data_IF_798917378045
#
_entry.id   IF_798917378045
#
_cell.length_a   1.000
_cell.length_b   1.000
_cell.length_c   1.000
_cell.angle_alpha   90.00
_cell.angle_beta   90.00
_cell.angle_gamma   90.00
#
_symmetry.space_group_name_H-M   'P 1'
#
loop_
_entity.id
_entity.type
_entity.pdbx_description
1 polymer ?
#
# COMPACT_ATOMS: atom_id res chain seq x y z
N UNK A 1 -4.80 -17.58 2.99
CA UNK A 1 -5.86 -17.79 4.21
C UNK A 1 -5.25 -17.10 5.28
N UNK A 2 -4.75 -16.29 6.14
CA UNK A 2 -4.44 -15.80 7.80
C UNK A 2 -4.21 -16.44 8.33
N UNK A 3 -4.68 -18.23 8.12
CA UNK A 3 -5.14 -19.24 9.11
C UNK A 3 -4.15 -20.05 8.82
N UNK A 4 -2.82 -20.14 8.53
CA UNK A 4 -2.12 -21.19 8.26
C UNK A 4 -0.77 -20.37 8.62
N UNK A 5 -0.94 -20.13 9.84
CA UNK A 5 0.29 -19.91 10.41
C UNK A 5 1.46 -20.85 11.07
N UNK A 6 0.76 -22.20 10.98
CA UNK A 6 1.10 -23.38 11.47
C UNK A 6 1.30 -23.60 13.39
N UNK A 7 1.08 -22.26 14.12
CA UNK A 7 0.65 -22.14 15.33
C UNK A 7 -1.10 -22.24 15.75
N UNK A 8 -1.42 -21.19 15.70
CA UNK A 8 -2.75 -20.96 15.73
C UNK A 8 -3.38 -22.09 15.60
N UNK A 9 -3.63 -22.36 14.58
CA UNK A 9 -4.26 -23.79 13.78
C UNK A 9 -3.91 -25.05 14.47
N UNK A 10 -2.83 -25.15 14.92
CA UNK A 10 -2.19 -26.35 15.10
C UNK A 10 -2.92 -26.08 16.37
N UNK A 11 -2.67 -25.15 17.56
CA UNK A 11 -3.52 -24.76 18.66
C UNK A 11 -5.07 -25.02 18.95
N UNK A 12 -5.68 -25.20 17.85
CA UNK A 12 -6.71 -25.37 18.02
C UNK A 12 -7.26 -26.71 18.06
N UNK A 13 -6.28 -27.35 17.02
CA UNK A 13 -6.59 -29.21 17.35
C UNK A 13 -6.12 -29.90 18.85
N UNK A 14 -5.08 -28.99 19.25
CA UNK A 14 -3.89 -29.47 20.51
C UNK A 14 -5.70 -29.24 22.05
N UNK A 15 -6.29 -28.18 21.57
CA UNK A 15 -7.28 -27.91 22.74
C UNK A 15 -8.21 -28.60 22.51
N UNK A 16 -8.62 -29.18 21.35
CA UNK A 16 -9.70 -30.53 21.46
C UNK A 16 -9.12 -31.66 21.83
N UNK A 17 -7.92 -32.21 21.49
CA UNK A 17 -7.26 -33.23 22.04
C UNK A 17 -7.28 -33.01 23.56
N UNK A 18 -7.09 -31.85 24.14
CA UNK A 18 -7.40 -31.76 25.60
C UNK A 18 -8.27 -31.74 26.03
N UNK A 19 -9.27 -31.69 25.79
CA UNK A 19 -10.59 -31.21 25.91
C UNK A 19 -11.41 -30.12 25.97
N UNK A 20 -10.47 -29.16 25.42
CA UNK A 20 -10.97 -27.69 25.92
C UNK A 20 -11.83 -27.30 25.02
N UNK A 21 -12.78 -26.51 25.56
CA UNK A 21 -13.95 -25.81 24.77
C UNK A 21 -13.34 -24.73 23.63
N UNK A 22 -13.59 -24.42 22.61
CA UNK A 22 -13.10 -23.94 21.52
C UNK A 22 -13.41 -22.36 21.66
N UNK A 23 -14.26 -22.44 22.86
CA UNK A 23 -15.31 -21.03 23.07
C UNK A 23 -16.20 -20.61 21.93
N UNK A 24 -16.97 -19.97 22.60
CA UNK A 24 -18.32 -19.39 21.94
C UNK A 24 -18.31 -18.89 19.79
N UNK A 25 -18.90 -19.17 19.24
CA UNK A 25 -18.87 -19.49 17.62
C UNK A 25 -19.90 -18.69 17.82
N UNK A 26 -20.26 -17.33 16.72
CA UNK A 26 -20.93 -16.97 16.25
C UNK A 26 -21.48 -16.73 14.35
N UNK A 27 -23.30 -17.61 14.46
CA UNK A 27 -23.02 -17.72 13.13
C UNK A 27 -24.33 -16.32 12.97
N UNK A 28 -24.74 -16.26 11.72
CA UNK A 28 -25.65 -15.12 10.95
C UNK A 28 -26.51 -16.31 10.64
N UNK A 29 -27.87 -16.64 10.94
CA UNK A 29 -28.86 -17.21 10.37
C UNK A 29 -29.17 -16.59 8.74
N UNK A 30 -29.35 -16.79 7.69
CA UNK A 30 -29.59 -15.91 6.53
C UNK A 30 -30.67 -16.70 6.23
N UNK A 31 -30.80 -18.38 6.46
CA UNK A 31 -32.36 -18.92 6.44
C UNK A 31 -32.30 -20.17 7.04
N UNK A 32 -33.58 -20.90 7.15
CA UNK A 32 -33.39 -22.21 8.01
C UNK A 32 -32.33 -23.20 7.46
N UNK A 33 -31.87 -23.36 6.47
CA UNK A 33 -30.80 -24.37 6.36
C UNK A 33 -29.32 -23.35 5.73
N UNK A 34 -29.30 -22.18 6.09
CA UNK A 34 -28.13 -22.03 5.77
C UNK A 34 -27.41 -20.43 6.72
N UNK A 35 -26.53 -21.23 7.07
CA UNK A 35 -25.85 -19.85 8.47
C UNK A 35 -24.74 -19.60 7.59
N UNK A 36 -23.65 -17.88 8.12
CA UNK A 36 -23.16 -17.86 7.80
C UNK A 36 -22.02 -17.37 9.28
N UNK A 37 -21.14 -17.60 8.65
CA UNK A 37 -19.93 -17.21 10.40
C UNK A 37 -19.89 -15.92 10.43
N UNK A 38 -20.39 -15.37 11.48
CA UNK A 38 -20.31 -13.94 12.33
C UNK A 38 -18.74 -13.98 12.96
N UNK A 39 -18.04 -14.82 13.99
CA UNK A 39 -16.84 -14.73 14.53
C UNK A 39 -16.88 -16.72 14.61
N UNK A 40 -15.54 -16.76 14.84
CA UNK A 40 -14.96 -17.83 14.75
C UNK A 40 -14.45 -18.76 13.70
N UNK A 41 -14.23 -18.03 12.73
CA UNK A 41 -13.80 -18.57 11.26
C UNK A 41 -12.47 -19.06 11.37
N UNK A 42 -11.17 -18.29 12.02
CA UNK A 42 -10.10 -19.02 12.06
C UNK A 42 -10.40 -20.41 12.90
N UNK A 43 -11.40 -21.06 13.83
CA UNK A 43 -11.37 -22.31 14.86
C UNK A 43 -11.96 -23.05 13.42
N UNK A 44 -13.29 -22.83 13.12
CA UNK A 44 -14.11 -23.78 12.18
C UNK A 44 -12.70 -24.02 10.90
N UNK A 45 -12.13 -23.18 10.49
CA UNK A 45 -11.45 -23.09 8.86
C UNK A 45 -10.19 -24.14 9.74
N UNK A 46 -9.21 -24.19 10.83
CA UNK A 46 -8.57 -25.14 11.53
C UNK A 46 -8.93 -26.58 11.26
N UNK A 47 -10.94 -26.68 12.06
CA UNK A 47 -10.93 -27.58 11.88
C UNK A 47 -10.88 -28.87 10.34
N UNK A 48 -11.14 -27.47 9.61
CA UNK A 48 -11.99 -28.50 8.11
C UNK A 48 -10.79 -28.55 7.46
N UNK A 49 -9.43 -27.71 7.64
CA UNK A 49 -8.14 -27.81 7.60
C UNK A 49 -7.42 -29.08 7.51
N UNK A 50 -7.31 -29.51 8.66
CA UNK A 50 -7.07 -30.67 9.63
C UNK A 50 -7.40 -31.84 9.59
N UNK A 51 -8.69 -32.06 9.60
CA UNK A 51 -9.43 -33.20 8.62
C UNK A 51 -9.09 -33.35 7.38
N UNK A 52 -9.08 -32.46 6.26
CA UNK A 52 -8.47 -32.56 5.37
C UNK A 52 -7.20 -33.04 5.37
N UNK A 53 -6.40 -32.82 5.99
CA UNK A 53 -5.22 -33.31 5.61
C UNK A 53 -3.91 -31.94 5.52
N UNK A 54 -4.63 -30.91 5.42
CA UNK A 54 -3.57 -29.83 5.01
C UNK A 54 -2.44 -29.52 5.98
N UNK A 55 -2.49 -29.62 7.32
CA UNK A 55 -0.92 -29.64 8.08
C UNK A 55 -1.26 -30.50 9.30
N UNK A 56 -0.50 -31.07 9.35
CA UNK A 56 -0.01 -31.88 10.76
C UNK A 56 -0.16 -30.60 11.87
N UNK A 57 -0.19 -32.06 13.23
CA UNK A 57 0.35 -31.53 14.78
C UNK A 57 1.51 -32.22 14.88
N UNK A 58 2.11 -32.16 16.33
CA UNK A 58 3.12 -32.65 16.84
C UNK A 58 2.34 -33.68 17.81
N UNK A 59 2.60 -34.88 17.77
CA UNK A 59 2.22 -35.72 19.12
C UNK A 59 3.01 -35.68 20.29
N UNK A 60 3.04 -36.45 21.33
CA UNK A 60 4.16 -36.17 22.55
C UNK A 60 5.35 -36.57 22.69
N UNK A 61 5.81 -37.55 21.53
CA UNK A 61 6.93 -37.56 20.60
C UNK A 61 7.59 -36.48 20.03
N UNK A 62 6.99 -35.42 19.59
CA UNK A 62 7.37 -34.70 18.64
C UNK A 62 7.15 -35.23 17.34
N UNK A 63 6.69 -35.63 17.05
CA UNK A 63 6.38 -36.44 15.48
C UNK A 63 5.00 -35.87 14.64
N UNK A 64 5.24 -36.18 13.83
CA UNK A 64 4.23 -35.08 12.97
C UNK A 64 3.15 -35.91 12.52
N UNK A 65 2.15 -35.52 12.83
CA UNK A 65 0.89 -36.63 12.85
C UNK A 65 -0.23 -35.28 12.15
N UNK A 66 -0.75 -36.16 10.59
CA UNK A 66 -2.10 -35.56 9.64
C UNK A 66 -3.04 -36.42 10.19
N UNK A 67 -4.44 -35.84 10.12
CA UNK A 67 -5.43 -36.40 10.41
C UNK A 67 -5.54 -38.22 9.83
N UNK A 68 -5.33 -38.35 8.94
CA UNK A 68 -5.46 -39.90 8.62
C UNK A 68 -4.40 -40.66 9.14
N UNK A 69 -3.45 -40.17 9.46
CA UNK A 69 -2.64 -41.04 10.78
C UNK A 69 -2.71 -40.83 12.05
N UNK A 70 -3.51 -40.27 12.39
CA UNK A 70 -3.36 -40.37 13.98
C UNK A 70 -4.32 -41.33 14.80
N UNK A 71 -4.46 -42.04 15.76
CA UNK A 71 -5.04 -42.78 16.41
C UNK A 71 -6.62 -42.37 16.12
N UNK A 72 -7.39 -43.90 15.86
CA UNK A 72 -8.80 -43.82 15.76
C UNK A 72 -9.38 -42.93 17.07
N UNK A 73 -9.28 -43.35 18.42
CA UNK A 73 -9.62 -42.59 19.40
C UNK A 73 -9.33 -40.99 19.34
N UNK A 74 -8.39 -40.82 18.71
CA UNK A 74 -8.06 -38.94 18.71
C UNK A 74 -9.10 -38.28 17.48
N UNK A 75 -8.87 -39.88 16.63
CA UNK A 75 -9.97 -38.97 15.35
C UNK A 75 -11.40 -38.94 15.94
N UNK A 76 -12.03 -39.32 16.43
CA UNK A 76 -13.49 -39.61 16.96
C UNK A 76 -13.73 -38.31 17.70
N UNK A 77 -12.48 -37.62 18.81
CA UNK A 77 -12.43 -36.52 19.77
C UNK A 77 -12.67 -35.91 18.98
N UNK A 78 -11.94 -35.31 17.81
CA UNK A 78 -11.87 -34.34 17.13
C UNK A 78 -13.41 -34.13 16.52
N UNK A 79 -14.02 -35.00 15.57
CA UNK A 79 -15.09 -35.52 14.72
C UNK A 79 -15.90 -34.86 15.56
N UNK A 80 -15.66 -35.56 16.99
CA UNK A 80 -17.67 -35.73 17.92
C UNK A 80 -17.32 -33.90 18.85
N UNK A 81 -16.06 -33.40 18.28
CA UNK A 81 -15.97 -32.08 19.29
C UNK A 81 -17.50 -31.18 19.13
N UNK A 82 -18.22 -30.89 20.43
CA UNK A 82 -19.22 -30.02 20.59
C UNK A 82 -18.80 -28.46 20.26
N UNK A 83 -19.50 -28.31 19.49
CA UNK A 83 -19.11 -26.38 19.33
C UNK A 83 -20.05 -25.75 19.84
N UNK A 84 -19.74 -24.52 20.84
CA UNK A 84 -20.75 -23.91 21.13
C UNK A 84 -21.30 -22.57 20.25
N UNK A 85 -21.95 -22.61 19.92
CA UNK A 85 -22.91 -21.84 18.95
C UNK A 85 -23.79 -20.93 19.29
N UNK A 86 -23.42 -19.71 19.05
CA UNK A 86 -24.63 -18.05 19.21
C UNK A 86 -24.98 -18.38 17.50
N UNK A 87 -26.39 -18.43 17.50
CA UNK A 87 -27.03 -17.98 16.32
C UNK A 87 -28.12 -16.99 16.33
N UNK A 88 -27.39 -15.82 15.36
CA UNK A 88 -27.85 -14.40 15.24
C UNK A 88 -29.01 -14.16 14.69
N UNK A 89 -30.19 -13.65 14.81
CA UNK A 89 -31.25 -13.58 13.94
C UNK A 89 -31.41 -11.67 13.59
N UNK A 90 -31.37 -10.98 12.77
CA UNK A 90 -31.10 -9.55 12.89
C UNK A 90 -30.84 -8.71 11.14
N UNK A 91 -31.27 -7.36 11.36
CA UNK A 91 -30.89 -6.73 10.18
C UNK A 91 -29.67 -6.89 9.61
N UNK A 92 -29.50 -6.21 8.20
CA UNK A 92 -27.84 -6.10 8.31
C UNK A 92 -27.21 -5.22 8.65
N UNK A 93 -27.99 -4.04 9.59
CA UNK A 93 -27.05 -2.99 10.21
C UNK A 93 -26.74 -3.50 11.43
N UNK A 94 -28.24 -4.35 12.65
CA UNK A 94 -27.76 -4.96 13.60
C UNK A 94 -26.47 -5.77 13.41
N UNK A 95 -26.96 -6.66 12.09
CA UNK A 95 -25.25 -7.72 11.94
C UNK A 95 -24.38 -7.00 12.43
N UNK A 96 -24.15 -5.99 11.88
CA UNK A 96 -22.80 -4.78 11.26
C UNK A 96 -22.31 -4.40 12.87
N UNK A 97 -22.95 -4.14 13.57
CA UNK A 97 -22.88 -3.46 14.70
C UNK A 97 -22.31 -5.00 15.76
N UNK A 98 -23.34 -6.02 15.24
CA UNK A 98 -22.41 -6.93 16.78
C UNK A 98 -21.38 -7.51 15.89
N UNK A 99 -20.94 -7.60 15.03
CA UNK A 99 -19.56 -7.93 14.22
C UNK A 99 -18.60 -6.78 14.79
N UNK A 100 -18.95 -6.11 14.74
CA UNK A 100 -17.85 -5.29 15.54
C UNK A 100 -17.90 -4.94 16.53
N UNK A 101 -19.23 -5.03 17.76
CA UNK A 101 -18.84 -5.27 19.69
C UNK A 101 -18.04 -6.91 19.80
N UNK A 102 -18.62 -7.73 18.91
CA UNK A 102 -17.44 -9.49 19.25
C UNK A 102 -16.28 -9.56 19.09
N UNK A 103 -15.72 -8.60 17.75
CA UNK A 103 -14.24 -8.22 18.04
C UNK A 103 -13.77 -7.69 18.49
N UNK A 104 -14.53 -6.88 20.01
CA UNK A 104 -13.38 -5.75 20.07
C UNK A 104 -12.01 -6.89 21.09
N UNK A 105 -12.76 -7.67 21.96
CA UNK A 105 -11.83 -8.56 22.40
C UNK A 105 -10.53 -9.07 21.76
N UNK A 106 -11.02 -9.43 20.32
CA UNK A 106 -9.67 -10.17 19.45
C UNK A 106 -8.49 -9.70 18.53
N UNK A 107 -8.68 -10.04 17.66
CA UNK A 107 -7.49 -9.01 16.52
C UNK A 107 -8.49 -8.57 15.70
N UNK A 108 -7.97 -6.88 15.94
CA UNK A 108 -9.08 -6.27 14.96
C UNK A 108 -9.09 -6.44 13.69
N UNK A 109 -10.57 -6.66 13.35
CA UNK A 109 -10.31 -6.40 11.53
C UNK A 109 -10.10 -5.62 10.89
N UNK A 110 -9.82 -5.44 9.56
CA UNK A 110 -9.67 -5.01 8.84
C UNK A 110 -10.74 -4.32 7.90
N UNK A 111 -11.07 -3.05 7.61
CA UNK A 111 -12.20 -2.38 6.97
C UNK A 111 -12.53 -3.40 5.68
N UNK A 112 -11.64 -4.32 5.05
CA UNK A 112 -12.52 -5.00 4.28
C UNK A 112 -12.78 -6.32 4.62
N UNK A 113 -12.28 -7.18 5.70
CA UNK A 113 -12.74 -7.98 6.46
C UNK A 113 -14.20 -7.67 7.01
N UNK A 114 -14.57 -6.45 7.72
CA UNK A 114 -15.78 -5.87 7.78
C UNK A 114 -16.67 -5.97 6.56
N UNK A 115 -16.53 -5.55 5.80
CA UNK A 115 -17.14 -5.53 4.79
C UNK A 115 -17.64 -6.75 3.73
N UNK A 116 -16.83 -7.51 3.78
CA UNK A 116 -17.08 -8.83 3.30
C UNK A 116 -17.66 -9.81 4.39
N UNK A 117 -18.00 -9.47 5.40
CA UNK A 117 -19.03 -9.91 6.13
C UNK A 117 -20.67 -9.21 6.38
N UNK A 118 -20.72 -8.07 5.49
CA UNK A 118 -21.70 -7.16 5.49
C UNK A 118 -22.36 -7.84 4.09
N UNK A 119 -21.69 -7.69 3.53
CA UNK A 119 -21.92 -7.52 1.70
C UNK A 119 -21.54 -9.13 1.29
N UNK A 120 -21.87 -9.99 2.02
CA UNK A 120 -21.61 -11.77 1.66
C UNK A 120 -22.64 -12.01 0.53
N UNK A 121 -21.52 -13.11 0.19
CA UNK A 121 -22.32 -13.77 -1.87
C UNK A 121 -21.74 -13.81 -2.43
N UNK A 122 -22.30 -14.64 -3.64
CA UNK A 122 -21.63 -15.40 -4.51
C UNK A 122 -20.58 -14.45 -5.32
N UNK A 123 -20.38 -13.01 -5.22
CA UNK A 123 -19.10 -12.35 -5.47
C UNK A 123 -18.32 -11.75 -4.83
N UNK A 124 -18.52 -12.12 -3.18
CA UNK A 124 -17.47 -11.82 -2.37
C UNK A 124 -16.65 -12.88 -2.45
N UNK A 125 -17.40 -14.33 -2.35
CA UNK A 125 -16.95 -15.78 -2.51
C UNK A 125 -15.87 -15.61 -3.71
N UNK A 126 -16.26 -15.48 -4.65
CA UNK A 126 -15.35 -15.18 -5.98
C UNK A 126 -14.42 -14.45 -5.99
N UNK A 127 -14.52 -13.42 -5.35
CA UNK A 127 -13.20 -12.22 -5.10
C UNK A 127 -12.33 -12.54 -4.46
N UNK A 128 -12.61 -13.48 -2.86
CA UNK A 128 -12.13 -14.21 -2.61
C UNK A 128 -10.83 -15.14 -2.80
N UNK A 129 -11.62 -15.78 -3.46
CA UNK A 129 -11.14 -17.11 -4.07
C UNK A 129 -9.77 -16.37 -4.98
N UNK A 130 -10.05 -15.34 -5.78
CA UNK A 130 -9.52 -14.75 -6.86
C UNK A 130 -8.10 -14.10 -6.24
N UNK A 131 -8.82 -13.04 -5.48
CA UNK A 131 -7.34 -12.30 -4.75
C UNK A 131 -7.05 -12.68 -3.10
N UNK A 132 -7.47 -13.60 -2.41
CA UNK A 132 -7.10 -13.75 -1.19
C UNK A 132 -6.23 -15.33 -1.13
N UNK A 133 -6.56 -15.88 -2.17
CA UNK A 133 -6.14 -17.31 -2.26
C UNK A 133 -4.74 -16.98 -2.49
N UNK A 134 -3.58 -17.77 -0.89
CA UNK A 134 -2.58 -17.87 -1.42
C UNK A 134 -1.58 -18.77 -2.11
N UNK A 135 -1.45 -19.97 -2.71
CA UNK A 135 -1.56 -20.12 -3.81
C UNK A 135 -1.98 -19.63 -5.30
N UNK A 136 -2.39 -18.52 -5.62
CA UNK A 136 -2.52 -17.80 -6.89
C UNK A 136 -1.04 -17.31 -7.25
N UNK A 137 -0.79 -17.81 -8.84
CA UNK A 137 0.51 -17.98 -9.19
C UNK A 137 0.52 -16.03 -9.55
N UNK A 138 -0.16 -15.48 -9.09
CA UNK A 138 0.11 -13.66 -9.54
C UNK A 138 0.42 -13.06 -8.21
N UNK A 139 0.58 -13.48 -7.37
CA UNK A 139 0.81 -12.80 -5.92
C UNK A 139 2.07 -12.28 -6.12
N UNK A 140 3.03 -12.81 -6.25
CA UNK A 140 4.44 -12.17 -6.64
C UNK A 140 4.52 -11.24 -7.71
N UNK A 141 3.67 -11.11 -8.99
CA UNK A 141 3.29 -10.07 -9.59
C UNK A 141 2.93 -8.92 -8.75
N UNK A 142 1.92 -9.33 -8.18
CA UNK A 142 1.12 -7.83 -7.26
C UNK A 142 1.39 -7.54 -6.16
N UNK A 143 2.41 -8.17 -5.49
CA UNK A 143 3.56 -8.12 -4.29
C UNK A 143 4.73 -6.82 -4.48
N UNK A 144 4.51 -6.79 -6.04
CA UNK A 144 5.67 -5.96 -6.54
C UNK A 144 4.93 -4.35 -7.17
N UNK A 145 3.91 -3.94 -6.52
CA UNK A 145 2.95 -2.73 -7.46
C UNK A 145 2.24 -2.72 -5.92
N UNK A 146 1.57 -3.59 -5.23
CA UNK A 146 0.64 -3.40 -4.15
C UNK A 146 1.21 -4.04 -2.77
N UNK A 147 1.09 -2.79 -1.79
CA UNK A 147 1.82 -2.84 -0.63
C UNK A 147 0.28 -3.86 0.44
N UNK A 148 0.94 -4.57 0.74
CA UNK A 148 -0.18 -5.92 1.02
C UNK A 148 0.05 -7.62 1.03
N UNK A 149 -0.91 -8.03 1.76
CA UNK A 149 -0.61 -9.26 1.73
C UNK A 149 -2.15 -10.32 1.28
N UNK A 150 -2.13 -11.24 0.76
CA UNK A 150 -3.03 -11.87 0.75
C UNK A 150 -3.98 -12.46 1.49
N UNK A 151 -3.37 -12.72 2.65
CA UNK A 151 -3.78 -13.14 3.40
C UNK A 151 -5.26 -12.13 4.71
N UNK A 152 -4.47 -10.95 4.56
CA UNK A 152 -5.43 -9.83 4.83
C UNK A 152 -6.36 -9.02 4.10
N UNK A 153 -6.63 -9.91 2.88
CA UNK A 153 -7.25 -9.76 1.71
C UNK A 153 -6.90 -7.75 1.24
N UNK A 154 -5.82 -7.98 1.17
CA UNK A 154 -5.63 -6.37 1.00
C UNK A 154 -5.02 -6.16 -0.52
N UNK A 155 -4.78 -7.47 -1.55
CA UNK A 155 -5.29 -7.19 -3.20
C UNK A 155 -6.79 -6.99 -3.71
N UNK A 156 -7.81 -7.84 -2.40
CA UNK A 156 -9.21 -7.58 -2.90
C UNK A 156 -9.47 -6.59 -2.65
N UNK A 157 -9.43 -5.82 -1.33
CA UNK A 157 -9.25 -4.40 -0.83
C UNK A 157 -8.71 -3.38 -2.38
N UNK A 158 -7.51 -3.73 -2.53
CA UNK A 158 -6.89 -2.87 -3.85
C UNK A 158 -8.21 -2.69 -4.75
N UNK A 159 -8.07 -4.07 -5.13
CA UNK A 159 -9.10 -4.36 -6.39
C UNK A 159 -10.40 -3.96 -6.73
N UNK A 160 -10.99 -3.69 -5.40
CA UNK A 160 -12.28 -3.07 -4.66
C UNK A 160 -12.18 -1.43 -4.77
N UNK A 161 -10.93 -0.98 -4.52
CA UNK A 161 -10.94 0.44 -4.38
C UNK A 161 -10.37 0.97 -5.80
N UNK A 162 -10.04 0.53 -6.81
CA UNK A 162 -9.35 0.76 -7.87
C UNK A 162 -11.07 0.84 -8.77
N UNK A 163 -11.84 -0.29 -8.84
CA UNK A 163 -13.01 -0.41 -9.55
C UNK A 163 -14.01 0.83 -9.03
N UNK A 164 -14.46 0.85 -7.89
CA UNK A 164 -15.35 1.74 -7.02
C UNK A 164 -15.00 3.09 -7.35
N UNK A 165 -13.63 3.40 -7.28
CA UNK A 165 -12.49 4.86 -7.46
C UNK A 165 -13.04 4.81 -5.93
N UNK A 166 -12.86 4.43 -4.45
CA UNK A 166 -12.68 4.26 -3.11
C UNK A 166 -14.14 4.04 -2.90
N UNK A 167 -14.95 3.89 -3.54
CA UNK A 167 -16.75 3.33 -2.86
C UNK A 167 -17.08 1.68 -2.80
N UNK A 168 -15.89 1.41 -2.09
CA UNK A 168 -15.58 -0.32 -2.01
C UNK A 168 -17.50 -0.77 -1.32
N UNK A 169 -17.74 -0.13 -0.20
CA UNK A 169 -18.59 -0.57 0.62
C UNK A 169 -20.00 -0.52 -0.70
N UNK A 170 -20.53 0.29 -0.95
CA UNK A 170 -21.53 0.48 -2.35
C UNK A 170 -21.22 -0.33 -3.64
N UNK A 171 -20.40 0.02 -3.87
CA UNK A 171 -19.93 -1.38 -5.09
C UNK A 171 -20.05 -2.75 -4.49
N UNK A 172 -19.83 -3.12 -3.77
CA UNK A 172 -19.81 -4.41 -2.90
C UNK A 172 -21.86 -4.83 -2.56
N UNK A 173 -22.08 -3.78 -2.26
CA UNK A 173 -23.50 -3.84 -2.17
C UNK A 173 -24.54 -4.16 -3.43
N UNK A 174 -23.85 -3.73 -4.93
CA UNK A 174 -24.45 -3.51 -5.95
C UNK A 174 -24.85 -4.96 -6.34
N UNK A 175 -23.33 -5.77 -5.98
CA UNK A 175 -22.78 -6.79 -6.86
C UNK A 175 -22.97 -7.95 -6.08
N UNK A 176 -23.11 -7.77 -4.62
CA UNK A 176 -23.19 -9.37 -3.62
C UNK A 176 -23.68 -10.21 -3.89
N UNK A 177 -24.34 -10.05 -5.05
CA UNK A 177 -25.51 -11.53 -5.85
C UNK A 177 -25.36 -12.06 -7.10
N UNK A 178 -24.07 -11.08 -7.55
CA UNK A 178 -22.96 -11.36 -8.80
C UNK A 178 -22.82 -13.14 -8.94
N UNK A 179 -22.62 -14.03 -9.88
CA UNK A 179 -21.80 -15.03 -10.05
C UNK A 179 -21.01 -15.01 -10.69
N UNK A 180 -20.05 -13.98 -10.90
CA UNK A 180 -19.06 -13.86 -11.80
C UNK A 180 -18.30 -12.27 -11.41
N UNK A 181 -17.11 -12.43 -11.13
CA UNK A 181 -16.12 -10.83 -10.90
C UNK A 181 -15.01 -10.88 -11.79
N UNK A 182 -16.24 -10.37 -13.31
CA UNK A 182 -15.19 -10.01 -14.45
C UNK A 182 -14.58 -8.58 -14.80
N UNK A 183 -15.99 -7.83 -13.98
CA UNK A 183 -15.63 -5.91 -14.20
C UNK A 183 -14.28 -6.30 -12.97
N UNK A 184 -14.48 -6.00 -11.63
CA UNK A 184 -13.41 -6.28 -10.98
C UNK A 184 -12.19 -6.88 -11.72
N UNK A 185 -12.00 -7.97 -12.01
CA UNK A 185 -10.68 -8.60 -12.61
C UNK A 185 -10.63 -8.02 -13.22
N UNK A 186 -11.02 -7.51 -15.07
CA UNK A 186 -10.31 -7.21 -15.57
C UNK A 186 -9.92 -5.72 -15.40
N UNK A 187 -10.67 -4.64 -14.48
CA UNK A 187 -10.25 -3.51 -14.04
C UNK A 187 -8.73 -3.34 -13.60
N UNK A 188 -8.81 -4.51 -12.42
CA UNK A 188 -7.80 -4.39 -11.78
C UNK A 188 -6.16 -5.06 -12.95
N UNK A 189 -6.69 -5.82 -13.57
CA UNK A 189 -5.71 -6.73 -14.96
C UNK A 189 -5.27 -5.76 -15.23
N UNK A 190 -6.45 -4.66 -15.95
CA UNK A 190 -6.13 -3.57 -16.64
C UNK A 190 -5.13 -2.55 -16.27
N UNK A 191 -5.25 -2.51 -14.73
CA UNK A 191 -4.23 -1.54 -14.09
C UNK A 191 -2.68 -2.03 -14.26
N UNK A 192 -2.56 -3.09 -13.25
CA UNK A 192 -1.49 -3.72 -13.26
C UNK A 192 -0.57 -3.78 -14.75
N UNK A 193 -1.51 -4.05 -15.42
CA UNK A 193 -0.75 -5.05 -17.10
C UNK A 193 -0.09 -3.50 -17.27
N UNK A 194 -1.22 -2.43 -17.23
CA UNK A 194 -0.67 -0.62 -17.67
C UNK A 194 0.60 -0.89 -16.94
N UNK A 195 0.71 -0.88 -15.63
CA UNK A 195 1.80 -0.08 -15.26
C UNK A 195 3.17 -1.19 -15.57
N UNK A 196 3.02 -2.74 -15.65
CA UNK A 196 4.09 -3.49 -15.99
C UNK A 196 4.54 -3.04 -17.57
N UNK A 197 4.01 -2.73 -18.41
CA UNK A 197 3.79 -2.29 -19.67
C UNK A 197 4.50 -1.14 -19.67
N UNK A 198 5.07 -0.11 -18.96
CA UNK A 198 5.04 1.16 -18.71
C UNK A 198 6.02 1.35 -18.36
N UNK A 199 6.43 0.84 -17.21
CA UNK A 199 7.94 0.59 -16.38
C UNK A 199 8.12 -0.80 -16.21
N UNK A 200 9.46 -1.06 -17.19
CA UNK A 200 9.87 -2.25 -17.46
C UNK A 200 10.99 -2.55 -16.37
N UNK A 201 11.36 -1.76 -15.42
CA UNK A 201 12.21 -1.79 -14.14
C UNK A 201 11.65 -1.90 -12.81
N UNK A 202 11.71 -3.14 -12.36
CA UNK A 202 10.62 -3.05 -10.82
C UNK A 202 11.21 -2.73 -9.69
N UNK A 203 10.59 -1.20 -9.21
CA UNK A 203 11.76 -1.02 -7.98
C UNK A 203 10.91 -1.36 -6.49
N UNK A 204 11.79 -1.19 -5.62
CA UNK A 204 10.43 -1.30 -4.30
C UNK A 204 9.53 -0.43 -3.51
N UNK A 205 9.71 0.77 -4.29
CA UNK A 205 9.20 1.88 -3.66
C UNK A 205 7.86 1.74 -4.99
N UNK A 206 8.11 0.78 -5.76
CA UNK A 206 6.30 0.94 -6.59
C UNK A 206 5.09 0.28 -5.48
N UNK A 207 6.02 -0.27 -4.77
CA UNK A 207 4.88 -0.78 -4.02
C UNK A 207 4.02 0.75 -2.82
N UNK A 208 2.74 0.98 -3.00
CA UNK A 208 2.31 1.41 -2.13
C UNK A 208 1.91 2.91 -2.97
N UNK A 209 2.44 2.69 -4.26
CA UNK A 209 1.73 3.88 -5.21
C UNK A 209 0.77 3.91 -5.03
N UNK A 210 -0.24 5.12 -5.85
CA UNK A 210 -1.45 5.07 -6.00
C UNK A 210 -2.12 4.66 -7.53
N UNK A 211 -1.51 3.83 -7.74
CA UNK A 211 -1.89 3.10 -9.14
C UNK A 211 -2.94 2.92 -9.65
N UNK A 212 -4.01 2.99 -9.19
CA UNK A 212 -5.76 3.08 -9.71
C UNK A 212 -5.95 4.52 -9.60
N UNK A 213 -5.63 5.60 -9.32
CA UNK A 213 -5.77 7.01 -9.51
C UNK A 213 -4.67 7.54 -10.96
N UNK A 214 -3.60 6.92 -10.65
CA UNK A 214 -2.24 7.05 -11.97
C UNK A 214 -3.26 6.42 -12.90
N UNK A 215 -3.53 5.08 -13.08
CA UNK A 215 -4.21 4.67 -13.88
C UNK A 215 -5.70 5.94 -14.62
N UNK A 216 -6.17 5.98 -13.95
CA UNK A 216 -7.40 6.99 -14.41
C UNK A 216 -6.59 8.01 -15.03
N UNK A 217 -5.82 8.67 -14.46
CA UNK A 217 -5.05 10.00 -15.29
C UNK A 217 -4.26 9.65 -16.82
N UNK A 218 -3.17 9.04 -16.66
CA UNK A 218 -2.34 8.75 -17.22
C UNK A 218 -2.54 7.62 -18.27
N UNK A 219 -3.07 6.75 -18.13
CA UNK A 219 -3.53 5.41 -19.29
C UNK A 219 -2.97 5.77 -20.62
N UNK A 220 -4.51 6.84 -21.46
CA UNK A 220 -4.18 6.83 -22.63
C UNK A 220 -2.91 7.78 -23.04
N UNK A 221 -2.34 7.64 -22.09
CA UNK A 221 -0.76 8.62 -22.76
C UNK A 221 -0.37 7.34 -23.69
N UNK A 222 0.79 7.95 -24.25
CA UNK A 222 1.79 6.69 -25.18
C UNK A 222 2.76 6.98 -24.71
N UNK A 223 3.37 5.78 -23.62
CA UNK A 223 4.66 5.63 -23.24
C UNK A 223 5.78 4.55 -23.91
N UNK A 224 7.24 5.69 -24.23
CA UNK A 224 8.14 4.61 -24.80
C UNK A 224 8.87 4.09 -23.64
N UNK A 225 8.40 2.35 -23.32
CA UNK A 225 9.16 1.64 -21.98
C UNK A 225 10.43 1.93 -21.84
N UNK A 226 11.22 2.50 -23.20
CA UNK A 226 13.04 2.39 -23.10
C UNK A 226 13.05 3.77 -22.80
N UNK A 227 12.40 4.73 -23.29
CA UNK A 227 12.56 6.09 -22.45
C UNK A 227 12.58 6.47 -20.81
N UNK A 228 11.08 5.71 -21.19
CA UNK A 228 10.64 5.62 -18.73
C UNK A 228 11.73 5.00 -18.37
N UNK A 229 12.62 3.52 -18.57
CA UNK A 229 13.42 2.96 -18.50
C UNK A 229 14.47 4.03 -17.74
N UNK A 230 14.88 4.41 -18.92
CA UNK A 230 16.21 5.10 -19.35
C UNK A 230 16.24 6.91 -17.73
N UNK A 231 15.02 7.46 -18.12
CA UNK A 231 14.96 7.85 -17.21
C UNK A 231 14.36 7.98 -15.82
N UNK A 232 13.95 6.66 -15.33
CA UNK A 232 13.76 6.39 -13.71
C UNK A 232 15.18 6.05 -13.68
N UNK A 233 16.17 5.08 -14.37
CA UNK A 233 17.39 4.60 -13.81
C UNK A 233 18.36 6.22 -13.21
N UNK A 234 17.88 7.38 -14.45
CA UNK A 234 18.51 8.61 -14.11
C UNK A 234 18.14 9.33 -12.92
N UNK A 235 17.10 9.25 -12.50
CA UNK A 235 16.29 9.71 -11.37
C UNK A 235 16.64 9.31 -9.82
N UNK A 236 16.37 7.68 -10.24
CA UNK A 236 17.40 6.88 -9.49
C UNK A 236 18.65 7.22 -8.75
N UNK A 237 19.47 7.48 -9.81
CA UNK A 237 20.85 7.84 -9.66
C UNK A 237 21.10 9.02 -9.04
N UNK A 238 20.04 9.78 -9.07
CA UNK A 238 20.07 11.36 -8.25
C UNK A 238 20.05 11.63 -7.29
N UNK A 239 21.31 11.76 -6.84
CA UNK A 239 21.40 12.09 -5.39
C UNK A 239 20.60 12.99 -4.13
N UNK A 240 19.91 13.98 -5.13
CA UNK A 240 19.26 14.69 -4.77
C UNK A 240 17.35 14.81 -5.00
N UNK A 241 16.86 13.42 -5.79
CA UNK A 241 15.56 13.55 -5.38
C UNK A 241 15.66 12.53 -4.26
N UNK A 242 14.72 13.30 -3.30
CA UNK A 242 14.46 12.49 -1.77
C UNK A 242 13.14 11.46 -2.17
N UNK A 243 12.31 12.06 -2.76
CA UNK A 243 10.76 11.22 -2.76
C UNK A 243 10.97 10.18 -4.10
N UNK A 244 11.22 9.00 -3.88
CA UNK A 244 11.57 7.93 -5.12
C UNK A 244 10.60 7.85 -5.33
N UNK A 245 9.02 7.63 -4.62
CA UNK A 245 7.61 7.31 -5.18
C UNK A 245 6.92 8.12 -6.09
N UNK A 246 7.72 9.67 -5.85
CA UNK A 246 7.06 10.85 -6.80
C UNK A 246 7.80 10.16 -8.05
N UNK A 247 8.89 9.77 -8.47
CA UNK A 247 9.39 9.67 -9.36
C UNK A 247 8.33 8.58 -10.79
N UNK A 248 7.54 8.39 -10.04
CA UNK A 248 6.71 7.16 -10.79
C UNK A 248 5.87 8.00 -11.50
N UNK A 249 5.30 8.91 -10.88
CA UNK A 249 3.76 10.03 -11.35
C UNK A 249 4.90 11.27 -12.12
N UNK A 250 5.86 11.15 -11.76
CA UNK A 250 6.59 12.68 -12.35
C UNK A 250 6.92 11.89 -13.76
N UNK A 251 7.59 11.23 -13.90
CA UNK A 251 7.27 10.06 -15.19
C UNK A 251 6.32 10.37 -15.89
N UNK A 252 5.41 9.65 -15.68
CA UNK A 252 3.97 9.71 -16.50
C UNK A 252 3.00 10.79 -16.48
N UNK A 253 3.53 12.15 -15.77
CA UNK A 253 3.14 13.62 -16.13
C UNK A 253 4.05 14.04 -16.94
N UNK A 254 4.53 13.61 -17.97
CA UNK A 254 5.39 14.22 -18.36
C UNK A 254 7.20 14.75 -18.40
N UNK A 255 7.06 14.41 -16.98
CA UNK A 255 8.22 15.24 -16.14
C UNK A 255 8.12 16.45 -15.92
N UNK A 256 7.26 17.22 -15.76
CA UNK A 256 6.94 18.18 -15.17
C UNK A 256 6.81 18.89 -13.48
N UNK A 257 5.74 18.14 -13.03
CA UNK A 257 5.57 18.44 -11.61
C UNK A 257 6.98 17.92 -11.03
N UNK A 258 7.96 18.78 -10.73
CA UNK A 258 8.98 18.10 -10.01
C UNK A 258 8.92 18.44 -8.33
N UNK A 259 7.72 19.00 -7.98
CA UNK A 259 7.14 18.63 -6.37
C UNK A 259 7.39 17.09 -6.11
N UNK A 260 6.81 16.54 -7.22
CA UNK A 260 6.86 14.94 -6.66
C UNK A 260 7.99 14.55 -6.59
N UNK A 261 9.25 15.32 -6.35
CA UNK A 261 10.73 14.84 -6.48
C UNK A 261 11.05 15.02 -5.06
N UNK A 262 10.67 15.96 -4.25
CA UNK A 262 11.21 16.29 -3.47
C UNK A 262 12.62 17.09 -3.33
N UNK A 263 13.18 17.31 -4.69
CA UNK A 263 14.59 17.96 -5.15
C UNK A 263 15.24 18.52 -3.75
N UNK A 264 16.63 18.00 -3.49
CA UNK A 264 16.95 18.78 -2.29
C UNK A 264 18.26 20.03 -3.01
N UNK A 265 17.79 20.92 -3.12
CA UNK A 265 18.23 21.81 -4.16
C UNK A 265 19.77 21.79 -3.97
N UNK A 266 20.38 22.45 -3.24
CA UNK A 266 22.26 22.78 -2.67
C UNK A 266 22.63 21.69 -1.95
N UNK A 267 23.53 20.84 -1.38
CA UNK A 267 24.37 20.59 0.09
C UNK A 267 24.62 21.53 0.66
N UNK A 268 25.39 21.57 2.11
CA UNK A 268 25.88 22.58 2.80
C UNK A 268 27.15 23.22 2.13
N UNK A 269 27.92 22.53 1.64
CA UNK A 269 29.34 22.03 1.13
C UNK A 269 29.05 23.43 0.06
N UNK A 270 28.50 22.84 -1.13
CA UNK A 270 28.19 24.22 -2.29
C UNK A 270 27.47 25.20 -1.54
N UNK A 271 26.23 25.14 -0.57
CA UNK A 271 26.10 26.54 -0.26
C UNK A 271 27.20 27.19 0.11
N UNK A 272 28.09 27.02 1.24
CA UNK A 272 29.28 27.83 1.64
C UNK A 272 29.85 28.42 0.82
N UNK A 273 30.39 27.41 -0.05
CA UNK A 273 31.54 27.66 -1.40
C UNK A 273 30.93 28.85 -1.92
N UNK A 274 29.65 28.53 -2.75
CA UNK A 274 29.16 29.84 -3.52
C UNK A 274 29.24 31.16 -2.91
N UNK A 275 28.21 31.13 -1.50
CA UNK A 275 28.24 32.02 -0.49
C UNK A 275 29.72 32.80 -0.57
N UNK A 276 30.83 32.03 -0.14
CA UNK A 276 32.05 32.79 -0.27
C UNK A 276 32.65 33.60 -1.14
N UNK A 277 32.26 32.75 -2.59
CA UNK A 277 32.47 32.99 -3.61
C UNK A 277 32.06 34.38 -4.00
N UNK A 278 30.35 34.50 -4.03
CA UNK A 278 29.98 35.68 -4.26
C UNK A 278 29.63 36.52 -3.58
N UNK A 279 30.28 35.99 -2.08
CA UNK A 279 30.66 37.36 -1.13
C UNK A 279 31.81 38.40 -1.70
N UNK A 280 32.78 37.31 -1.48
CA UNK A 280 34.29 38.12 -1.80
C UNK A 280 34.07 39.05 -3.16
N UNK A 281 33.81 38.38 -4.61
CA UNK A 281 33.12 39.69 -5.35
C UNK A 281 32.55 40.55 -5.12
N UNK A 282 31.20 40.53 -4.35
CA UNK A 282 30.23 41.43 -4.01
C UNK A 282 31.05 42.96 -3.06
N UNK A 283 31.64 42.22 -2.22
CA UNK A 283 32.84 43.43 -1.47
C UNK A 283 33.69 43.86 -2.16
N UNK A 284 34.41 43.36 -3.22
CA UNK A 284 35.60 44.00 -4.37
C UNK A 284 34.69 44.72 -5.28
N UNK A 285 33.43 44.88 -5.93
CA UNK A 285 32.63 45.43 -6.68
C UNK A 285 31.85 46.44 -5.47
N UNK A 286 31.68 46.76 -4.59
CA UNK A 286 30.69 47.40 -3.62
C UNK A 286 29.62 47.18 -3.66
N UNK A 287 28.83 45.56 -4.44
CA UNK A 287 27.32 45.63 -4.51
C UNK A 287 26.89 44.26 -3.70
N UNK A 288 25.86 44.26 -3.32
CA UNK A 288 24.95 43.20 -2.69
C UNK A 288 25.46 41.69 -3.19
N UNK A 289 25.64 40.95 -2.38
CA UNK A 289 26.10 39.51 -2.56
C UNK A 289 24.34 39.12 -2.65
N UNK A 290 23.32 39.31 -2.77
CA UNK A 290 22.46 38.77 -3.59
C UNK A 290 22.48 39.61 -5.09
N UNK A 291 22.39 38.42 -5.85
CA UNK A 291 22.53 39.13 -7.41
C UNK A 291 20.91 40.11 -7.80
N UNK A 292 19.87 39.62 -7.21
CA UNK A 292 18.55 40.70 -7.58
C UNK A 292 18.95 41.67 -6.87
N UNK A 293 19.46 41.86 -5.59
CA UNK A 293 19.43 43.39 -4.87
C UNK A 293 20.37 43.89 -5.40
N UNK A 294 21.88 43.49 -6.13
CA UNK A 294 22.78 44.43 -6.47
C UNK A 294 22.21 45.02 -7.89
N UNK A 295 20.82 44.13 -8.84
CA UNK A 295 20.46 45.07 -10.12
C UNK A 295 19.46 46.11 -9.52
N UNK A 296 18.81 45.53 -8.34
CA UNK A 296 17.70 46.49 -7.97
C UNK A 296 18.19 47.94 -7.44
N UNK A 297 16.56 48.74 -7.62
CA UNK A 297 17.21 50.22 -7.02
C UNK A 297 16.78 50.49 -5.60
N UNK A 298 17.14 49.64 -4.49
CA UNK A 298 16.45 49.56 -3.11
C UNK A 298 17.63 49.46 -2.46
N UNK A 299 17.54 50.10 -0.81
CA UNK A 299 18.57 50.38 -0.43
C UNK A 299 19.49 48.78 0.25
N UNK A 300 19.18 47.88 -0.04
CA UNK A 300 19.50 46.86 -0.26
C UNK A 300 20.68 46.42 -1.29
N UNK A 301 21.20 47.60 -2.39
CA UNK A 301 21.73 47.42 -3.57
C UNK A 301 23.49 47.04 -2.91
N UNK A 302 23.85 47.20 -2.32
CA UNK A 302 25.61 46.91 -1.22
C UNK A 302 25.05 45.99 -0.19
N UNK A 303 24.24 45.89 -0.08
CA UNK A 303 24.00 44.87 1.29
C UNK A 303 24.59 43.30 1.16
N UNK A 304 25.77 43.06 2.01
CA UNK A 304 26.01 42.02 2.38
C UNK A 304 24.97 40.94 3.46
N UNK A 305 24.49 40.27 2.99
CA UNK A 305 23.69 39.35 3.98
C UNK A 305 24.88 38.28 4.35
N UNK A 306 24.55 37.96 5.51
CA UNK A 306 24.85 36.94 6.36
C UNK A 306 24.76 35.39 5.24
N UNK A 307 25.12 34.27 5.54
CA UNK A 307 24.79 33.33 4.83
C UNK A 307 23.31 32.47 6.13
N UNK A 308 23.51 32.96 6.94
CA UNK A 308 21.75 32.65 7.85
C UNK A 308 20.32 33.26 7.21
N UNK A 309 21.10 34.52 6.23
CA UNK A 309 19.94 35.20 5.83
C UNK A 309 20.27 34.83 4.19
N UNK A 310 20.36 34.26 3.80
CA UNK A 310 20.59 33.59 2.40
C UNK A 310 20.01 31.94 1.92
N UNK A 311 19.57 31.73 1.08
CA UNK A 311 19.15 30.14 0.67
C UNK A 311 20.17 30.30 -0.84
N UNK A 312 20.34 29.16 -1.06
CA UNK A 312 20.53 28.59 -2.47
C UNK A 312 19.13 28.35 -3.19
N UNK A 313 19.84 28.87 -4.66
CA UNK A 313 18.54 28.41 -5.80
C UNK A 313 19.61 28.21 -7.02
N UNK A 314 18.52 27.68 -7.68
CA UNK A 314 19.53 27.84 -9.03
C UNK A 314 19.43 28.91 -9.88
N UNK A 315 20.58 29.19 -10.57
CA UNK A 315 20.32 29.99 -11.73
C UNK A 315 19.25 29.60 -13.17
N UNK A 316 19.57 28.53 -13.66
CA UNK A 316 18.54 27.80 -14.12
C UNK A 316 17.73 26.58 -13.64
N UNK A 317 16.37 27.01 -13.45
CA UNK A 317 14.92 26.61 -13.03
C UNK A 317 15.45 24.88 -13.10
N UNK A 318 15.86 23.95 -11.71
CA UNK A 318 15.54 22.40 -11.95
C UNK A 318 14.20 21.93 -13.14
N UNK A 319 13.48 22.53 -12.73
CA UNK A 319 12.42 22.08 -13.68
C UNK A 319 12.43 22.23 -15.16
N UNK A 320 13.54 23.07 -15.70
CA UNK A 320 13.74 23.73 -16.71
C UNK A 320 15.37 22.81 -17.58
N UNK A 321 15.85 21.80 -17.04
CA UNK A 321 16.70 20.92 -17.13
C UNK A 321 18.02 21.68 -16.23
N UNK A 322 17.90 22.63 -15.53
CA UNK A 322 18.92 23.50 -14.92
C UNK A 322 20.04 22.10 -13.61
N UNK A 323 21.04 21.74 -14.64
CA UNK A 323 21.41 20.56 -13.08
C UNK A 323 21.44 21.62 -11.94
N UNK A 324 21.58 20.51 -10.78
CA UNK A 324 21.59 20.49 -9.36
C UNK A 324 23.20 20.55 -8.73
N UNK A 325 24.41 21.99 -9.31
CA UNK A 325 25.38 21.38 -9.67
C UNK A 325 26.27 23.17 -8.69
N UNK A 326 27.44 23.08 -8.31
CA UNK A 326 28.14 24.58 -7.89
C UNK A 326 28.24 25.49 -9.13
N UNK A 327 28.17 25.32 -10.43
CA UNK A 327 27.63 26.16 -11.65
C UNK A 327 26.43 26.97 -11.85
N UNK A 328 25.30 26.26 -11.30
CA UNK A 328 23.83 26.41 -11.34
C UNK A 328 23.83 27.29 -9.90
N UNK A 329 24.74 27.04 -9.13
CA UNK A 329 24.00 27.44 -7.69
C UNK A 329 24.22 28.93 -7.95
N UNK A 330 23.24 30.03 -7.01
CA UNK A 330 23.64 31.22 -6.79
C UNK A 330 23.15 31.55 -5.33
N UNK A 331 23.26 31.95 -4.27
CA UNK A 331 22.47 32.35 -3.17
C UNK A 331 21.96 33.65 -2.94
N UNK A 332 20.53 33.39 -2.76
CA UNK A 332 19.66 34.62 -2.74
C UNK A 332 19.24 35.04 -1.42
N UNK A 333 18.94 36.44 -0.75
CA UNK A 333 18.38 36.52 0.21
C UNK A 333 17.45 36.04 0.22
N UNK A 334 16.86 35.57 1.53
CA UNK A 334 15.21 34.74 1.79
C UNK A 334 14.65 36.01 0.99
N UNK A 335 14.11 37.05 1.25
CA UNK A 335 12.87 37.63 0.19
C UNK A 335 13.02 37.86 -1.43
N UNK A 336 14.14 37.52 -1.72
CA UNK A 336 14.16 37.59 -3.20
C UNK A 336 13.88 35.62 -3.46
N UNK A 337 14.36 34.92 -2.37
CA UNK A 337 14.28 33.59 -3.10
C UNK A 337 13.07 32.98 -2.46
N UNK A 338 12.16 34.09 -2.05
CA UNK A 338 10.15 33.46 -1.79
C UNK A 338 10.12 33.87 -3.00
N UNK A 339 10.24 35.36 -2.95
CA UNK A 339 9.49 35.99 -4.47
C UNK A 339 9.98 34.84 -5.72
N UNK A 340 11.47 34.19 -5.85
CA UNK A 340 11.17 33.57 -7.40
C UNK A 340 10.49 31.93 -7.17
N UNK A 341 10.13 31.53 -5.54
CA UNK A 341 9.58 30.23 -5.76
C UNK A 341 7.99 30.35 -5.41
N UNK A 342 7.52 31.42 -6.24
CA UNK A 342 6.11 31.56 -6.49
C UNK A 342 5.53 31.53 -8.01
N UNK A 343 7.01 31.09 -8.37
CA UNK A 343 6.46 31.11 -9.84
C UNK A 343 6.94 30.00 -10.87
#
# INVERSE_FOLDING_TARGET
>A
YIYADGKKDVAVIESILKGYPLGLIYFNKVSDTKLEVLDGQQRITSFGRFVTNKFAIKDENGMEQYFGGIASDKQAKILETNLLIYECEGTESEIKEWFRTINIAGVPLNNQELLNAVYSGPFVTLGKEQFSNSQNANIQKWSAYIAGTVNRQEFMERALDWVSKGNIGDYMSKHRYDNNITELKNYFDSVIDWVSAVFTDVESEMRGVEWGRMYELYHKQAYDPKKVSSELQKLYGDPYVKNRRGIFEYILGGSVDTKLLDVRVFDDAVKKSVYATQTAEAETKGISNCPHCAIGHDANKSKIWKLSDMDADHVAAWSKGGATDYKNCQMLCKTHNRAKGNR
#
